data_IF_857865456242
#
_entry.id   IF_857865456242
#
_cell.length_a   1.000
_cell.length_b   1.000
_cell.length_c   1.000
_cell.angle_alpha   90.00
_cell.angle_beta   90.00
_cell.angle_gamma   90.00
#
_symmetry.space_group_name_H-M   'P 1'
#
loop_
_entity.id
_entity.type
_entity.pdbx_description
1 polymer ?
#
# COMPACT_ATOMS: atom_id res chain seq x y z
N UNK A 1 36.07 37.58 -33.19
CA UNK A 1 35.77 37.88 -31.58
C UNK A 1 34.68 38.73 -31.22
N UNK A 2 33.55 37.73 -31.18
CA UNK A 2 32.73 38.56 -30.54
C UNK A 2 32.04 37.84 -29.72
N UNK A 3 31.64 38.88 -28.53
CA UNK A 3 31.57 37.98 -27.24
C UNK A 3 30.05 37.56 -26.99
N UNK A 4 29.71 36.27 -26.22
CA UNK A 4 28.55 36.04 -26.14
C UNK A 4 28.45 36.75 -24.21
N UNK A 5 27.46 37.85 -24.77
CA UNK A 5 26.73 38.70 -23.87
C UNK A 5 25.70 38.04 -23.23
N UNK A 6 25.25 37.79 -21.94
CA UNK A 6 24.41 37.46 -21.20
C UNK A 6 23.49 38.23 -21.41
N UNK A 7 22.13 38.11 -21.52
CA UNK A 7 21.08 38.89 -22.05
C UNK A 7 19.80 37.71 -21.56
N UNK A 8 20.13 37.37 -20.42
CA UNK A 8 18.28 38.38 -19.75
C UNK A 8 17.27 37.07 -20.15
N UNK A 9 16.57 36.61 -19.21
CA UNK A 9 15.66 36.69 -18.49
C UNK A 9 14.64 37.35 -18.75
N UNK A 10 13.77 37.59 -20.22
CA UNK A 10 12.61 38.11 -20.00
C UNK A 10 11.66 37.33 -21.47
N UNK A 11 11.01 35.99 -20.73
CA UNK A 11 10.37 35.25 -21.72
C UNK A 11 9.42 34.00 -21.20
N UNK A 12 8.85 34.65 -19.71
CA UNK A 12 7.94 33.43 -18.97
C UNK A 12 7.09 32.57 -19.97
N UNK A 13 6.59 33.49 -21.20
CA UNK A 13 5.45 32.96 -21.99
C UNK A 13 6.10 31.58 -22.56
N UNK A 14 7.50 31.28 -23.02
CA UNK A 14 7.85 30.16 -23.54
C UNK A 14 8.32 29.03 -22.99
N UNK A 15 8.55 29.30 -21.32
CA UNK A 15 8.04 28.11 -20.55
C UNK A 15 6.86 27.61 -20.30
N UNK A 16 5.91 27.82 -20.23
CA UNK A 16 4.38 28.35 -20.07
C UNK A 16 3.95 27.85 -21.49
N UNK A 17 4.54 28.25 -22.30
CA UNK A 17 3.80 27.63 -23.76
C UNK A 17 4.95 26.28 -24.06
N UNK A 18 6.24 25.68 -23.32
CA UNK A 18 6.65 24.50 -23.49
C UNK A 18 5.79 23.30 -22.49
N UNK A 19 5.15 23.90 -21.53
CA UNK A 19 4.51 23.66 -20.19
C UNK A 19 3.25 23.04 -20.63
N UNK A 20 2.58 24.42 -21.55
CA UNK A 20 1.19 23.85 -22.54
C UNK A 20 1.10 22.61 -23.95
N UNK A 21 2.58 22.77 -24.72
CA UNK A 21 2.60 21.84 -25.95
C UNK A 21 2.60 20.62 -25.02
N UNK A 22 2.85 20.19 -24.57
CA UNK A 22 2.21 19.09 -23.48
C UNK A 22 0.58 18.79 -23.12
N UNK A 23 -0.46 19.74 -24.07
CA UNK A 23 -1.41 19.37 -23.76
C UNK A 23 -2.47 18.29 -24.44
N UNK A 24 -1.79 17.72 -25.07
CA UNK A 24 -2.35 16.71 -25.24
C UNK A 24 -1.99 15.21 -24.67
N UNK A 25 -0.88 15.07 -23.70
CA UNK A 25 -0.74 14.14 -22.96
C UNK A 25 -1.03 14.84 -21.62
N UNK A 26 -1.54 15.91 -21.06
CA UNK A 26 -1.45 16.02 -19.25
C UNK A 26 -2.28 15.17 -18.52
N UNK A 27 -2.97 14.77 -18.83
CA UNK A 27 -3.55 13.68 -18.14
C UNK A 27 -3.29 12.14 -17.94
N UNK A 28 -2.51 11.79 -19.36
CA UNK A 28 -1.34 10.80 -19.11
C UNK A 28 -0.37 10.62 -17.96
N UNK A 29 0.67 12.16 -18.08
CA UNK A 29 1.34 12.38 -17.46
C UNK A 29 0.75 12.80 -15.48
N UNK A 30 -0.12 13.18 -15.32
CA UNK A 30 -0.80 13.45 -14.16
C UNK A 30 -1.33 11.50 -13.53
N UNK A 31 -1.90 10.98 -14.66
CA UNK A 31 -2.57 9.40 -14.35
C UNK A 31 -1.54 8.57 -13.86
N UNK A 32 -0.09 8.66 -14.74
CA UNK A 32 1.33 7.91 -14.10
C UNK A 32 1.93 8.55 -13.02
N UNK A 33 1.51 9.93 -12.71
CA UNK A 33 2.45 11.01 -11.20
C UNK A 33 1.55 10.00 -10.32
N UNK A 34 0.32 10.43 -10.44
CA UNK A 34 -0.72 9.45 -9.02
C UNK A 34 -0.17 8.45 -8.86
N UNK A 35 -0.09 7.39 -9.92
CA UNK A 35 0.10 5.74 -10.01
C UNK A 35 1.56 5.66 -9.28
N UNK A 36 2.72 6.14 -9.64
CA UNK A 36 4.10 6.10 -8.96
C UNK A 36 3.88 6.86 -7.66
N UNK A 37 2.66 7.63 -7.04
CA UNK A 37 3.03 8.05 -6.14
C UNK A 37 2.13 7.35 -4.90
N UNK A 38 1.11 6.55 -5.20
CA UNK A 38 0.55 6.09 -4.66
C UNK A 38 0.92 4.14 -4.26
N UNK A 39 2.03 3.80 -5.30
CA UNK A 39 3.21 3.35 -4.93
C UNK A 39 4.16 3.29 -4.02
N UNK A 40 4.58 4.91 -4.07
CA UNK A 40 5.11 5.38 -3.17
C UNK A 40 4.61 5.24 -1.39
N UNK A 41 3.02 5.62 -1.43
CA UNK A 41 2.69 5.60 -0.51
C UNK A 41 2.94 4.25 0.58
N UNK A 42 2.62 3.53 -0.43
CA UNK A 42 2.06 1.77 0.03
C UNK A 42 4.01 1.61 1.15
N UNK A 43 4.82 1.41 -0.16
CA UNK A 43 6.16 1.14 0.61
C UNK A 43 6.49 2.25 1.75
N UNK A 44 5.89 3.73 1.98
CA UNK A 44 6.17 4.17 3.06
C UNK A 44 5.33 4.05 4.25
N UNK A 45 3.87 3.46 3.94
CA UNK A 45 3.22 2.92 5.10
C UNK A 45 4.03 1.29 5.00
N UNK A 46 4.11 0.76 4.68
CA UNK A 46 5.22 -0.21 5.05
C UNK A 46 5.93 -0.46 5.80
N UNK A 47 7.27 0.50 5.51
CA UNK A 47 8.42 1.66 6.04
C UNK A 47 7.80 1.46 7.15
N UNK A 48 6.86 2.34 7.86
CA UNK A 48 6.62 3.04 8.82
C UNK A 48 5.78 2.27 9.94
N UNK A 49 5.59 1.02 9.27
CA UNK A 49 5.30 -0.30 10.07
C UNK A 49 5.84 -1.18 10.82
N UNK A 50 6.86 -1.37 9.93
CA UNK A 50 8.32 -1.68 10.10
C UNK A 50 8.78 -1.09 11.47
N UNK A 51 8.92 0.04 11.05
CA UNK A 51 9.74 1.09 12.18
C UNK A 51 8.74 1.44 13.44
N UNK A 52 7.54 0.54 13.37
CA UNK A 52 6.86 1.10 14.89
C UNK A 52 6.49 2.33 14.76
N UNK A 53 6.65 3.18 13.99
CA UNK A 53 6.58 5.00 13.68
C UNK A 53 5.60 5.58 13.06
N UNK A 54 4.36 4.29 13.25
CA UNK A 54 3.02 4.80 12.75
C UNK A 54 2.02 5.38 13.73
N UNK A 55 2.43 5.30 15.27
CA UNK A 55 1.44 5.76 15.81
C UNK A 55 2.45 6.34 17.13
N UNK A 56 3.95 5.87 16.85
CA UNK A 56 4.55 6.24 17.71
C UNK A 56 5.26 7.50 18.02
N UNK A 57 4.96 8.61 18.83
CA UNK A 57 5.80 9.66 19.37
C UNK A 57 7.25 8.92 18.66
N UNK A 58 7.95 10.09 18.47
CA UNK A 58 9.13 9.98 17.35
C UNK A 58 9.93 9.09 18.48
N UNK A 59 11.18 8.22 18.08
CA UNK A 59 11.95 7.18 19.22
C UNK A 59 12.08 6.81 20.06
N UNK A 60 10.85 7.00 21.32
CA UNK A 60 10.46 6.85 22.44
C UNK A 60 9.93 5.22 22.57
N UNK A 61 10.96 4.08 23.16
CA UNK A 61 10.11 3.12 23.92
C UNK A 61 9.71 3.15 25.26
N UNK A 62 8.52 2.97 25.78
CA UNK A 62 7.77 2.92 27.04
C UNK A 62 9.16 2.03 27.45
N UNK A 63 9.59 1.05 27.35
CA UNK A 63 10.85 0.23 28.06
C UNK A 63 11.80 0.28 27.14
N UNK A 64 12.68 0.77 27.62
CA UNK A 64 14.04 1.06 26.98
C UNK A 64 15.19 1.80 26.74
N UNK A 65 14.20 2.75 26.73
CA UNK A 65 14.65 4.83 26.16
C UNK A 65 14.66 5.50 27.22
N UNK A 66 15.23 6.19 27.46
CA UNK A 66 15.74 7.33 28.92
C UNK A 66 14.13 8.25 28.53
N UNK A 67 13.28 8.45 29.45
CA UNK A 67 12.08 9.29 29.28
C UNK A 67 12.49 10.90 28.99
N UNK A 68 11.90 11.62 28.44
CA UNK A 68 12.08 12.82 27.93
C UNK A 68 12.03 13.64 29.30
N UNK A 69 13.33 14.25 30.15
CA UNK A 69 13.23 14.09 31.25
C UNK A 69 13.14 16.28 31.55
N UNK A 70 13.23 16.42 30.06
CA UNK A 70 12.96 18.32 30.33
C UNK A 70 11.95 18.49 29.49
N UNK A 71 11.62 19.75 29.50
CA UNK A 71 10.53 20.29 28.29
C UNK A 71 11.06 20.28 26.78
N UNK A 72 12.52 20.66 26.86
CA UNK A 72 13.25 20.62 25.24
C UNK A 72 13.15 19.11 25.21
N UNK A 73 13.38 18.34 25.42
CA UNK A 73 13.51 16.75 25.06
C UNK A 73 12.11 15.96 24.80
N UNK A 74 11.06 16.83 25.68
CA UNK A 74 9.33 16.67 24.97
C UNK A 74 9.25 17.64 24.29
N UNK A 75 9.42 18.99 23.78
CA UNK A 75 9.22 19.83 22.75
C UNK A 75 9.38 19.18 21.56
N UNK A 76 10.93 18.47 21.65
CA UNK A 76 11.58 17.80 19.84
C UNK A 76 10.96 17.02 19.96
N UNK A 77 10.64 15.88 20.67
CA UNK A 77 9.75 14.82 20.23
C UNK A 77 8.37 14.85 19.93
N UNK A 78 7.66 16.04 20.62
CA UNK A 78 6.14 16.55 19.97
C UNK A 78 6.03 16.87 18.43
N UNK A 79 7.69 17.97 18.33
CA UNK A 79 7.91 18.39 17.07
C UNK A 79 7.70 17.78 16.09
N UNK A 80 8.96 16.15 16.23
CA UNK A 80 9.34 15.30 15.11
C UNK A 80 7.41 14.70 15.24
N UNK A 81 7.38 14.66 15.94
CA UNK A 81 5.55 13.34 15.65
C UNK A 81 4.79 14.61 14.84
N UNK A 82 4.32 15.74 14.93
CA UNK A 82 3.68 17.20 14.43
C UNK A 82 4.18 17.14 12.63
N UNK A 83 5.56 16.94 12.73
CA UNK A 83 6.10 16.82 11.06
C UNK A 83 5.97 15.78 10.39
N UNK A 84 5.89 14.34 11.03
CA UNK A 84 5.73 12.94 10.94
C UNK A 84 4.33 13.12 10.10
N UNK A 85 2.89 13.54 11.29
CA UNK A 85 2.13 13.83 10.92
C UNK A 85 1.01 14.42 9.94
N UNK A 86 2.21 15.91 9.67
CA UNK A 86 1.75 16.94 8.84
C UNK A 86 2.24 16.28 7.41
N UNK A 87 3.26 15.79 7.31
CA UNK A 87 4.13 15.17 6.09
C UNK A 87 2.99 14.17 4.87
N UNK A 88 2.12 13.45 6.07
CA UNK A 88 1.62 12.47 5.98
C UNK A 88 0.16 13.34 4.82
N UNK A 89 0.24 13.91 5.93
CA UNK A 89 -1.62 15.16 4.93
C UNK A 89 -0.82 15.82 4.00
N UNK A 90 0.47 16.44 3.93
CA UNK A 90 0.82 16.82 2.03
C UNK A 90 0.72 16.12 1.50
N UNK A 91 1.12 14.85 1.65
CA UNK A 91 0.92 13.46 0.50
C UNK A 91 -0.29 12.98 0.62
N UNK A 92 -1.14 13.03 1.14
CA UNK A 92 -2.94 12.82 0.41
C UNK A 92 -2.94 14.38 -0.54
N UNK A 93 -2.85 15.48 0.38
CA UNK A 93 -3.40 16.67 -0.41
C UNK A 93 -2.46 16.48 -2.01
N UNK A 94 -1.31 16.08 -1.74
CA UNK A 94 -1.15 16.32 -3.78
C UNK A 94 -1.66 15.75 -4.22
N UNK A 95 -2.17 13.85 -4.14
CA UNK A 95 -2.62 13.21 -4.40
C UNK A 95 -4.20 13.75 -4.62
N UNK A 96 -5.20 14.47 -4.00
CA UNK A 96 -6.12 15.31 -4.13
C UNK A 96 -6.51 16.33 -5.44
N UNK A 97 -5.19 17.10 -4.87
CA UNK A 97 -4.66 18.25 -6.02
C UNK A 97 -4.63 17.88 -7.46
N UNK A 98 -3.69 16.48 -7.39
CA UNK A 98 -3.48 15.89 -8.76
C UNK A 98 -5.28 15.76 -9.53
N UNK A 99 -5.92 14.75 -8.75
CA UNK A 99 -7.05 14.13 -9.31
C UNK A 99 -7.73 15.90 -9.33
N UNK A 100 -8.33 16.86 -8.58
CA UNK A 100 -8.59 17.82 -9.14
C UNK A 100 -8.18 18.63 -10.41
N UNK A 101 -7.11 18.66 -10.36
CA UNK A 101 -6.21 19.04 -11.67
C UNK A 101 -7.22 18.27 -13.15
N UNK A 102 -7.09 17.28 -12.89
CA UNK A 102 -7.48 16.73 -14.08
C UNK A 102 -9.13 16.91 -13.95
N UNK A 103 -9.55 17.05 -13.04
CA UNK A 103 -11.57 17.14 -13.26
C UNK A 103 -11.89 18.76 -13.57
N UNK A 104 -10.97 19.40 -13.06
CA UNK A 104 -11.13 21.15 -13.62
C UNK A 104 -10.18 21.39 -15.18
N UNK A 105 -9.56 20.37 -15.21
CA UNK A 105 -8.81 20.30 -16.78
C UNK A 105 -10.18 20.65 -17.94
N UNK A 106 -11.20 20.05 -18.08
CA UNK A 106 -12.05 19.72 -19.11
C UNK A 106 -11.88 19.33 -20.36
N UNK A 107 -9.76 18.48 -20.71
CA UNK A 107 -9.56 18.17 -21.67
C UNK A 107 -9.57 16.40 -21.49
N UNK A 108 -10.60 15.91 -20.78
CA UNK A 108 -10.67 14.68 -20.58
C UNK A 108 -11.77 13.99 -21.05
N UNK A 109 -12.21 12.74 -21.97
CA UNK A 109 -12.99 12.38 -22.41
C UNK A 109 -14.01 11.74 -21.12
N UNK A 110 -15.14 11.98 -21.36
CA UNK A 110 -16.14 11.81 -19.98
C UNK A 110 -15.82 10.20 -19.24
N UNK A 111 -15.64 9.34 -20.12
CA UNK A 111 -15.61 7.73 -19.80
C UNK A 111 -14.44 7.90 -18.80
N UNK A 112 -12.93 8.56 -19.27
CA UNK A 112 -11.83 8.82 -18.21
C UNK A 112 -12.01 9.52 -17.38
N UNK A 113 -12.85 10.39 -17.47
CA UNK A 113 -12.95 11.23 -16.29
C UNK A 113 -13.91 10.40 -15.51
N UNK A 114 -15.03 9.68 -15.79
CA UNK A 114 -15.59 8.87 -14.60
C UNK A 114 -14.32 8.33 -13.57
N UNK A 115 -13.66 7.31 -14.54
CA UNK A 115 -12.93 6.67 -14.09
C UNK A 115 -12.15 7.01 -12.77
N UNK A 116 -11.27 8.35 -13.25
CA UNK A 116 -10.23 9.25 -12.00
C UNK A 116 -11.14 9.98 -11.67
N UNK A 117 -12.43 10.23 -11.77
CA UNK A 117 -13.39 11.04 -10.10
C UNK A 117 -13.54 9.44 -9.29
N UNK A 118 -13.85 8.20 -9.53
CA UNK A 118 -14.09 7.34 -8.99
C UNK A 118 -12.79 6.83 -8.36
N UNK A 119 -11.21 6.98 -8.60
CA UNK A 119 -10.20 6.32 -8.31
C UNK A 119 -9.72 7.73 -7.13
N UNK A 120 -10.56 8.82 -7.39
CA UNK A 120 -10.18 10.09 -6.55
C UNK A 120 -11.05 9.71 -5.27
N UNK A 121 -12.41 9.08 -5.24
CA UNK A 121 -13.49 9.39 -4.44
C UNK A 121 -12.85 7.44 -3.61
N UNK A 122 -12.37 6.70 -4.43
CA UNK A 122 -11.76 5.74 -3.72
C UNK A 122 -10.29 5.60 -2.52
N UNK A 123 -9.53 6.95 -2.84
CA UNK A 123 -8.27 7.59 -2.53
C UNK A 123 -8.77 8.31 -1.40
N UNK A 124 -9.87 8.78 -1.34
CA UNK A 124 -10.42 9.69 -0.69
C UNK A 124 -11.01 8.61 0.78
N UNK A 125 -11.57 7.36 0.18
CA UNK A 125 -12.41 6.69 1.34
C UNK A 125 -10.79 5.95 2.19
N UNK A 126 -9.90 6.30 1.41
CA UNK A 126 -8.19 5.25 1.87
C UNK A 126 -7.98 6.27 3.28
N UNK A 127 -8.08 7.97 2.87
CA UNK A 127 -7.52 8.46 3.60
C UNK A 127 -8.54 8.22 4.60
N UNK A 128 -9.68 8.11 4.95
CA UNK A 128 -10.52 8.38 6.16
C UNK A 128 -9.93 6.92 6.90
N UNK A 129 -10.08 5.66 6.13
CA UNK A 129 -10.06 4.87 6.74
C UNK A 129 -8.42 4.85 7.15
N UNK A 130 -7.59 5.20 6.85
CA UNK A 130 -6.66 5.46 7.57
C UNK A 130 -6.36 6.54 8.68
N UNK A 131 -7.75 7.71 8.66
CA UNK A 131 -7.78 8.31 9.95
C UNK A 131 -8.60 7.47 11.20
N UNK A 132 -9.34 6.62 10.27
CA UNK A 132 -10.03 5.49 11.44
C UNK A 132 -9.49 4.93 12.45
N UNK A 133 -8.01 4.10 11.45
CA UNK A 133 -7.12 3.21 11.79
C UNK A 133 -6.43 3.83 13.30
N UNK A 134 -6.16 5.15 13.03
CA UNK A 134 -5.18 5.70 14.29
C UNK A 134 -5.83 6.19 15.12
N UNK A 135 -7.00 6.96 14.91
CA UNK A 135 -7.99 7.16 16.16
C UNK A 135 -8.27 6.14 16.89
N UNK A 136 -8.45 4.97 16.62
CA UNK A 136 -8.96 3.77 17.38
C UNK A 136 -8.52 3.18 17.57
N UNK A 137 -6.64 3.32 17.55
CA UNK A 137 -5.60 2.92 18.18
C UNK A 137 -5.59 3.61 19.49
N UNK A 138 -6.23 4.72 19.87
CA UNK A 138 -6.01 5.56 21.24
C UNK A 138 -6.71 5.20 21.70
N UNK A 139 -8.29 3.99 21.87
CA UNK A 139 -8.89 3.60 22.92
C UNK A 139 -8.05 2.62 23.81
N UNK A 140 -8.32 2.65 24.91
CA UNK A 140 -7.76 2.11 25.84
C UNK A 140 -7.30 -0.15 25.80
N UNK A 141 -6.19 -0.26 26.09
CA UNK A 141 -6.10 -1.53 25.74
C UNK A 141 -6.51 -2.41 26.46
N UNK A 142 -7.21 -3.32 26.23
CA UNK A 142 -7.44 -4.72 27.10
C UNK A 142 -6.56 -5.34 27.60
N UNK A 143 -5.30 -4.73 27.27
CA UNK A 143 -4.07 -5.73 28.05
C UNK A 143 -3.45 -5.05 28.91
N UNK A 144 -2.62 -5.65 29.94
CA UNK A 144 -2.12 -5.26 30.91
C UNK A 144 -0.46 -4.30 30.33
N UNK A 145 0.01 -4.58 29.52
CA UNK A 145 0.78 -3.67 28.41
C UNK A 145 0.08 -2.46 27.75
N UNK A 146 -0.10 -1.59 27.89
CA UNK A 146 -0.97 -0.27 27.85
C UNK A 146 0.33 0.28 26.73
N UNK A 147 -0.11 -0.46 25.38
CA UNK A 147 0.55 0.32 23.57
C UNK A 147 -0.53 0.41 22.76
N UNK A 148 -0.88 1.45 22.61
CA UNK A 148 -1.78 2.08 21.51
C UNK A 148 -1.84 0.99 20.04
N UNK A 149 -2.81 0.32 19.88
CA UNK A 149 -2.03 -0.49 19.08
C UNK A 149 -3.78 -0.78 17.78
N UNK A 150 -3.48 -0.38 16.54
CA UNK A 150 -4.31 -0.94 15.68
C UNK A 150 -4.66 -2.27 15.61
N UNK A 151 -6.27 -2.79 15.54
CA UNK A 151 -6.28 -4.02 15.06
C UNK A 151 -5.85 -4.42 13.75
N UNK A 152 -5.59 -6.09 13.68
CA UNK A 152 -4.97 -6.32 12.82
C UNK A 152 -6.34 -7.17 11.37
N UNK A 153 -7.30 -6.25 11.57
CA UNK A 153 -8.50 -6.55 10.52
C UNK A 153 -8.64 -4.83 9.51
N UNK A 154 -8.00 -4.13 10.65
CA UNK A 154 -8.47 -2.64 10.04
C UNK A 154 -7.21 -2.48 9.52
N UNK A 155 -5.67 -3.21 9.50
CA UNK A 155 -4.65 -3.17 8.79
C UNK A 155 -4.66 -3.93 7.59
N UNK A 156 -5.16 -5.08 7.91
CA UNK A 156 -5.37 -5.80 6.47
C UNK A 156 -6.65 -4.73 5.42
N UNK A 157 -7.73 -4.84 5.82
CA UNK A 157 -9.07 -3.82 5.45
C UNK A 157 -7.67 -2.66 4.85
N UNK A 158 -7.05 -1.83 5.44
CA UNK A 158 -6.43 -0.71 5.04
C UNK A 158 -5.36 -1.14 3.99
N UNK A 159 -4.61 -1.99 3.37
CA UNK A 159 -3.51 -2.41 3.02
C UNK A 159 -4.11 -2.89 1.94
N UNK A 160 -5.47 -3.68 2.13
CA UNK A 160 -6.13 -3.99 0.91
C UNK A 160 -6.87 -3.54 -0.12
N UNK A 161 -7.26 -2.79 0.57
CA UNK A 161 -7.74 -1.08 -0.48
C UNK A 161 -7.04 -0.67 -1.00
N UNK A 162 -5.86 -0.17 -0.02
CA UNK A 162 -4.36 0.42 -0.81
C UNK A 162 -4.00 -0.08 -2.37
N UNK A 163 -4.12 -1.85 -2.13
CA UNK A 163 -3.44 -2.38 -3.16
C UNK A 163 -4.43 -2.60 -3.94
N UNK A 164 -6.22 -2.43 -3.77
CA UNK A 164 -7.17 -2.50 -4.72
C UNK A 164 -7.29 -0.75 -5.10
N UNK A 165 -6.58 0.13 -5.14
CA UNK A 165 -6.61 1.37 -5.79
C UNK A 165 -5.67 1.53 -6.35
N UNK A 166 -4.32 1.30 -6.25
CA UNK A 166 -3.43 0.73 -6.75
C UNK A 166 -3.12 -0.01 -8.30
N UNK A 167 -3.87 -0.95 -7.97
CA UNK A 167 -4.17 -2.25 -8.55
C UNK A 167 -4.99 -1.28 -10.34
N UNK A 168 -6.17 -0.60 -10.20
CA UNK A 168 -6.50 0.38 -10.72
C UNK A 168 -6.04 1.58 -11.36
N UNK A 169 -5.52 2.20 -10.84
CA UNK A 169 -4.57 3.09 -11.29
C UNK A 169 -3.72 2.94 -12.03
N UNK A 170 -2.69 1.59 -11.74
CA UNK A 170 -1.77 1.04 -12.81
C UNK A 170 -2.65 0.69 -14.07
N UNK A 171 -3.38 -0.03 -13.61
CA UNK A 171 -4.33 -0.83 -14.95
C UNK A 171 -4.98 0.33 -16.01
N UNK A 172 -5.22 1.74 -15.34
CA UNK A 172 -5.40 2.73 -16.23
C UNK A 172 -4.43 3.28 -16.62
N UNK A 173 -3.37 3.19 -15.87
CA UNK A 173 -2.32 4.10 -16.57
C UNK A 173 -1.46 2.94 -17.77
N UNK A 174 -1.24 1.63 -17.62
CA UNK A 174 -0.96 1.16 -18.81
C UNK A 174 -1.85 0.83 -19.84
N UNK A 175 -3.37 1.12 -19.47
CA UNK A 175 -4.47 1.09 -20.78
C UNK A 175 -4.22 2.31 -21.68
N UNK A 176 -3.43 3.49 -21.11
CA UNK A 176 -2.97 4.17 -21.88
C UNK A 176 -1.70 4.38 -22.77
N UNK A 177 -0.76 3.47 -21.57
CA UNK A 177 0.76 3.49 -22.43
C UNK A 177 0.58 2.07 -23.92
N UNK A 178 -0.16 1.30 -23.62
CA UNK A 178 -0.44 0.17 -24.65
C UNK A 178 -2.00 0.21 -24.88
N UNK A 179 -2.31 0.69 -25.93
CA UNK A 179 -4.01 1.30 -26.43
C UNK A 179 -3.81 -0.53 -27.41
N UNK A 180 -5.22 -0.55 -26.96
CA UNK A 180 -6.32 -1.44 -27.39
C UNK A 180 -5.89 -1.70 -29.20
N UNK A 181 -6.03 -1.04 -29.98
CA UNK A 181 -5.82 -1.06 -31.57
C UNK A 181 -4.20 -1.49 -31.70
N UNK A 182 -3.20 -1.57 -31.13
CA UNK A 182 -1.82 -1.78 -31.02
C UNK A 182 -2.15 -3.09 -30.32
N UNK A 183 -2.66 -3.65 -29.58
CA UNK A 183 -2.59 -5.26 -29.13
C UNK A 183 -3.18 -5.53 -29.83
N UNK A 184 -4.52 -5.43 -30.50
CA UNK A 184 -5.16 -6.07 -31.30
C UNK A 184 -4.62 -6.49 -32.51
N UNK A 185 -4.13 -5.56 -33.29
CA UNK A 185 -2.89 -5.59 -34.43
C UNK A 185 -1.84 -6.72 -34.38
N UNK A 186 -1.59 -6.54 -32.83
CA UNK A 186 -0.30 -7.89 -32.83
C UNK A 186 -1.24 -9.18 -32.64
N UNK A 187 -2.52 -8.79 -31.69
CA UNK A 187 -2.90 -10.50 -31.82
C UNK A 187 -3.87 -11.02 -33.46
N UNK A 188 -4.31 -9.86 -34.48
CA UNK A 188 -4.40 -10.19 -35.27
C UNK A 188 -3.94 -11.43 -36.23
N UNK A 189 -2.45 -11.19 -35.80
CA UNK A 189 -1.50 -11.95 -36.93
C UNK A 189 -1.80 -13.45 -36.07
N UNK A 190 -2.07 -13.71 -34.97
CA UNK A 190 -2.25 -15.15 -34.42
C UNK A 190 -3.69 -15.56 -34.12
N UNK A 191 -4.40 -15.15 -34.52
CA UNK A 191 -6.00 -14.96 -34.10
C UNK A 191 -6.49 -15.93 -33.09
N UNK A 192 -6.90 -17.47 -33.56
CA UNK A 192 -7.45 -18.32 -32.80
C UNK A 192 -6.56 -19.08 -31.80
N UNK A 193 -5.70 -19.51 -31.97
CA UNK A 193 -4.24 -19.95 -30.91
C UNK A 193 -4.17 -18.62 -29.72
N UNK A 194 -4.10 -17.70 -30.26
CA UNK A 194 -4.06 -16.51 -29.14
C UNK A 194 -5.24 -15.97 -28.35
N UNK A 195 -6.45 -16.28 -28.82
CA UNK A 195 -7.46 -15.78 -28.72
C UNK A 195 -7.43 -16.86 -27.14
N UNK A 196 -7.44 -18.39 -27.31
CA UNK A 196 -6.99 -19.41 -26.28
C UNK A 196 -6.35 -19.32 -25.51
N UNK A 197 -5.30 -18.99 -25.68
CA UNK A 197 -3.61 -18.97 -25.12
C UNK A 197 -4.07 -17.72 -23.57
N UNK A 198 -5.10 -16.20 -24.34
CA UNK A 198 -5.29 -15.31 -23.52
C UNK A 198 -6.30 -15.78 -23.13
N UNK A 199 -7.50 -16.25 -23.09
CA UNK A 199 -8.57 -16.99 -22.23
C UNK A 199 -7.76 -17.39 -21.25
N UNK A 200 -7.03 -18.71 -20.94
CA UNK A 200 -6.24 -19.48 -20.38
C UNK A 200 -5.42 -18.35 -19.60
N UNK A 201 -4.82 -17.17 -19.99
CA UNK A 201 -3.58 -16.85 -19.15
C UNK A 201 -4.46 -15.73 -18.54
N UNK A 202 -5.99 -15.24 -19.18
CA UNK A 202 -6.84 -14.34 -18.11
C UNK A 202 -7.35 -15.10 -16.48
N UNK A 203 -7.53 -16.48 -17.01
CA UNK A 203 -7.63 -17.31 -15.35
C UNK A 203 -6.33 -17.82 -14.67
N UNK A 204 -5.69 -18.12 -15.18
CA UNK A 204 -4.01 -17.26 -14.93
C UNK A 204 -3.88 -16.42 -14.11
N UNK A 205 -4.11 -15.20 -14.89
CA UNK A 205 -4.03 -14.14 -14.22
C UNK A 205 -5.12 -13.85 -12.85
N UNK A 206 -6.13 -14.26 -13.00
CA UNK A 206 -6.89 -13.91 -11.69
C UNK A 206 -6.49 -15.16 -10.53
N UNK A 207 -6.14 -16.28 -10.93
CA UNK A 207 -5.76 -17.37 -9.77
C UNK A 207 -4.40 -16.95 -9.15
N UNK A 208 -3.59 -15.68 -10.17
CA UNK A 208 -2.70 -15.12 -9.19
C UNK A 208 -2.51 -14.17 -8.24
N UNK A 209 -3.59 -13.33 -9.01
CA UNK A 209 -4.27 -12.15 -8.19
C UNK A 209 -4.93 -12.49 -7.37
N UNK A 210 -5.37 -13.66 -6.73
CA UNK A 210 -6.06 -14.26 -5.51
C UNK A 210 -5.72 -14.84 -4.80
N UNK A 211 -4.52 -15.36 -5.20
CA UNK A 211 -2.79 -15.67 -4.43
C UNK A 211 -2.34 -15.00 -3.88
N UNK A 212 -1.51 -13.60 -5.24
CA UNK A 212 -1.29 -12.42 -4.33
C UNK A 212 -1.85 -11.81 -3.38
N UNK A 213 -3.14 -11.31 -3.13
CA UNK A 213 -4.18 -10.64 -2.60
C UNK A 213 -4.21 -11.80 -1.15
N UNK A 214 -3.85 -13.16 -1.16
CA UNK A 214 -4.51 -13.77 -0.02
C UNK A 214 -2.90 -13.53 0.89
N UNK A 215 -1.67 -13.58 -0.22
CA UNK A 215 -0.72 -13.31 0.47
C UNK A 215 -0.14 -11.80 1.42
N UNK A 216 -0.96 -10.98 1.03
CA UNK A 216 -0.98 -9.75 0.96
C UNK A 216 -1.65 -9.81 1.96
N UNK A 217 -2.93 -10.53 2.52
CA UNK A 217 -3.67 -10.09 3.50
C UNK A 217 -3.22 -11.08 4.88
N UNK A 218 -2.55 -12.09 4.47
CA UNK A 218 -1.65 -12.91 5.48
C UNK A 218 -0.80 -11.97 5.98
N UNK A 219 -0.04 -11.46 5.24
CA UNK A 219 0.98 -10.79 5.37
C UNK A 219 0.59 -9.24 6.32
N UNK A 220 -0.60 -8.86 6.45
CA UNK A 220 -0.88 -7.58 7.19
C UNK A 220 -1.45 -8.32 8.34
N UNK A 221 -1.82 -9.87 8.49
CA UNK A 221 -2.17 -10.16 9.42
C UNK A 221 -0.90 -10.21 10.19
N UNK A 222 -0.14 -10.72 9.75
CA UNK A 222 1.14 -10.96 10.30
C UNK A 222 1.87 -9.76 11.21
N UNK A 223 1.74 -8.62 10.12
CA UNK A 223 2.23 -7.17 10.74
C UNK A 223 1.14 -6.98 11.77
N UNK A 224 -0.02 -7.24 11.66
CA UNK A 224 -1.07 -6.31 13.00
C UNK A 224 -0.93 -7.10 14.43
N UNK A 225 -0.58 -8.39 13.99
CA UNK A 225 -0.67 -8.99 15.04
C UNK A 225 1.07 -9.34 15.88
N UNK A 226 1.75 -8.70 15.52
CA UNK A 226 3.28 -8.78 15.29
C UNK A 226 4.15 -9.89 15.67
N UNK A 227 3.45 -11.22 14.92
CA UNK A 227 4.00 -12.04 14.40
C UNK A 227 5.07 -12.60 13.74
N UNK A 228 5.75 -11.57 13.01
CA UNK A 228 7.09 -12.09 12.60
C UNK A 228 8.01 -11.71 13.52
N UNK A 229 7.96 -12.33 14.83
CA UNK A 229 8.70 -12.41 15.77
C UNK A 229 8.19 -13.46 17.05
N UNK A 230 7.31 -14.41 16.62
CA UNK A 230 6.97 -15.48 17.57
C UNK A 230 7.93 -16.24 17.29
N UNK A 231 8.21 -16.51 16.00
CA UNK A 231 8.94 -17.60 15.78
C UNK A 231 10.05 -17.41 14.53
N UNK A 232 10.91 -17.16 15.18
CA UNK A 232 12.48 -17.03 14.47
C UNK A 232 13.23 -17.90 13.28
N UNK A 233 12.85 -18.81 13.66
CA UNK A 233 13.39 -20.21 13.24
C UNK A 233 12.53 -20.41 11.78
N UNK A 234 13.52 -21.10 10.99
CA UNK A 234 12.92 -21.51 9.61
C UNK A 234 13.78 -22.84 9.20
N UNK A 235 13.23 -23.95 8.71
CA UNK A 235 11.37 -24.27 8.42
C UNK A 235 10.20 -24.49 9.23
N UNK A 236 11.24 -24.79 10.30
CA UNK A 236 10.57 -25.37 11.99
C UNK A 236 10.27 -23.65 12.51
N UNK A 237 8.93 -23.77 13.37
CA UNK A 237 8.22 -22.82 14.46
C UNK A 237 9.04 -22.89 15.85
N UNK A 238 9.99 -22.77 16.65
CA UNK A 238 10.70 -22.59 17.40
C UNK A 238 11.30 -24.17 16.91
N UNK A 239 10.84 -25.31 17.81
CA UNK A 239 11.42 -26.57 17.60
C UNK A 239 10.26 -27.56 17.11
N UNK A 240 9.17 -26.58 16.56
CA UNK A 240 8.01 -27.23 16.27
C UNK A 240 7.56 -27.23 14.48
N UNK A 241 7.07 -28.11 14.11
CA UNK A 241 6.53 -27.61 12.71
C UNK A 241 5.40 -27.18 12.53
N UNK A 242 4.40 -27.01 13.63
CA UNK A 242 3.60 -26.89 14.61
C UNK A 242 3.31 -26.24 15.42
N UNK A 243 3.11 -25.01 15.96
CA UNK A 243 2.94 -24.60 17.37
C UNK A 243 2.20 -25.03 17.93
N UNK A 244 2.42 -26.25 19.01
CA UNK A 244 1.14 -26.96 19.85
C UNK A 244 0.08 -25.61 20.24
N UNK A 245 -0.28 -24.82 20.61
CA UNK A 245 -0.91 -23.62 20.43
C UNK A 245 -1.76 -23.66 19.29
N UNK A 246 -1.53 -23.74 18.19
CA UNK A 246 -3.32 -24.38 17.28
C UNK A 246 -3.61 -25.10 17.26
N UNK A 247 -3.47 -26.02 18.31
CA UNK A 247 -4.21 -27.21 19.05
C UNK A 247 -4.52 -27.00 20.50
N UNK A 248 -4.62 -25.73 21.11
CA UNK A 248 -5.03 -25.34 22.38
C UNK A 248 -6.44 -25.54 22.41
N UNK A 249 -7.22 -25.92 23.62
CA UNK A 249 -8.73 -26.28 23.79
C UNK A 249 -9.58 -24.72 24.06
N UNK A 250 -10.63 -25.01 22.97
CA UNK A 250 -11.00 -23.05 23.04
C UNK A 250 -10.49 -22.89 21.96
N UNK A 251 -9.91 -22.98 20.63
CA UNK A 251 -9.41 -22.65 19.43
C UNK A 251 -10.78 -22.35 18.74
N UNK A 252 -10.78 -21.07 18.00
CA UNK A 252 -12.17 -20.74 17.22
C UNK A 252 -11.79 -19.96 16.11
N UNK A 253 -12.76 -20.14 14.92
CA UNK A 253 -11.58 -19.56 13.50
C UNK A 253 -11.61 -17.92 13.72
N UNK A 254 -11.88 -17.28 14.87
CA UNK A 254 -11.31 -15.75 15.22
C UNK A 254 -10.29 -15.78 15.37
N UNK A 255 -9.52 -16.92 16.39
CA UNK A 255 -8.26 -16.79 17.20
C UNK A 255 -7.56 -17.01 16.11
N UNK A 256 -7.72 -17.68 14.50
CA UNK A 256 -6.78 -18.22 14.00
C UNK A 256 -6.06 -16.59 13.40
N UNK A 257 -6.39 -16.07 13.46
CA UNK A 257 -6.36 -14.51 12.77
C UNK A 257 -5.71 -13.34 14.04
N UNK A 258 -6.28 -13.90 15.26
CA UNK A 258 -5.79 -13.05 16.49
C UNK A 258 -4.54 -13.94 17.51
N UNK A 259 -4.19 -14.88 17.34
CA UNK A 259 -3.38 -15.61 17.55
C UNK A 259 -1.82 -15.55 16.97
N UNK A 260 -1.07 -14.97 17.91
CA UNK A 260 0.52 -14.65 16.37
C UNK A 260 0.85 -16.17 15.67
N UNK A 261 0.88 -16.69 16.28
CA UNK A 261 1.83 -18.28 15.85
C UNK A 261 0.98 -19.30 14.83
N UNK A 262 -0.90 -18.81 15.05
CA UNK A 262 -1.61 -19.26 13.84
C UNK A 262 -1.21 -18.40 12.96
N UNK A 263 -1.47 -17.19 13.25
CA UNK A 263 -1.33 -16.60 11.98
C UNK A 263 0.31 -16.32 11.63
N UNK A 264 1.20 -16.63 12.11
CA UNK A 264 2.84 -16.29 11.37
C UNK A 264 2.36 -17.61 10.84
N UNK A 265 1.93 -19.28 11.28
CA UNK A 265 1.90 -20.37 10.45
C UNK A 265 1.25 -20.22 9.32
N UNK A 266 0.23 -19.36 9.39
CA UNK A 266 -0.64 -19.29 8.08
C UNK A 266 0.00 -18.42 6.85
N UNK A 267 0.94 -17.69 7.24
CA UNK A 267 2.04 -17.16 6.02
C UNK A 267 3.24 -17.98 6.03
N UNK A 268 3.66 -18.55 6.30
CA UNK A 268 4.89 -19.95 6.38
C UNK A 268 4.03 -20.74 5.14
N UNK A 269 2.48 -21.26 5.28
CA UNK A 269 1.93 -22.08 4.69
C UNK A 269 1.81 -21.50 3.39
N UNK A 270 1.67 -20.50 3.02
CA UNK A 270 1.50 -19.88 1.80
C UNK A 270 2.79 -19.77 1.45
N UNK A 271 3.94 -19.48 1.75
CA UNK A 271 5.15 -19.44 0.89
C UNK A 271 5.65 -20.52 0.80
N UNK A 272 5.55 -21.53 1.50
CA UNK A 272 6.06 -23.19 1.24
C UNK A 272 4.83 -24.00 1.21
N UNK A 273 4.22 -24.61 0.06
CA UNK A 273 3.46 -25.45 0.12
C UNK A 273 3.91 -26.95 0.36
N UNK A 274 5.25 -26.71 0.53
CA UNK A 274 5.78 -28.40 0.71
C UNK A 274 5.28 -28.52 2.52
N UNK A 275 5.60 -27.63 3.38
CA UNK A 275 5.04 -27.38 4.70
C UNK A 275 3.14 -27.81 5.12
N UNK A 276 2.69 -27.41 3.95
CA UNK A 276 1.13 -28.25 4.20
C UNK A 276 0.84 -29.42 3.73
N UNK A 277 1.73 -29.83 2.98
CA UNK A 277 2.09 -31.53 2.82
C UNK A 277 2.56 -31.99 4.56
N UNK A 278 3.38 -31.70 5.20
CA UNK A 278 4.18 -31.98 5.83
C UNK A 278 2.80 -32.07 7.51
N UNK A 279 2.14 -31.36 7.40
CA UNK A 279 0.80 -31.31 8.04
C UNK A 279 -0.23 -32.35 7.63
N UNK A 280 -0.75 -32.50 6.30
CA UNK A 280 -1.52 -33.38 6.08
C UNK A 280 -1.01 -34.91 6.27
N UNK A 281 0.11 -35.07 6.25
CA UNK A 281 0.72 -36.44 6.50
C UNK A 281 0.96 -37.01 8.08
N UNK A 282 0.46 -35.42 9.06
CA UNK A 282 0.63 -36.13 10.47
C UNK A 282 -1.02 -36.06 11.52
N UNK A 283 -1.69 -35.51 10.06
CA UNK A 283 -3.35 -35.77 10.13
C UNK A 283 -3.74 -37.32 10.23
#
# INVERSE_FOLDING_TARGET
>A
MQVFTIDCLYTPSLFIMQVFTIAGHTPQLILRGCTCWVFGLVLFGGFTRLSESGLSMTSWRLCGTRWPSTDEEWQKEFNAYKVGWSACRGLGVFFALGMCACALTHCIKPPLALKLTLCGALGGVQGLVGWWMVRSGFQEPQTEVKTPRVSPYRLAFHLLMAGGLYTVLLWQTLSLLLPTPARAAAAATTAAATAAAAAAARKDAHAFAAIAALTFSSGAFVAGNDAGRCCNTWPKMGDHWVPPEVYAPGMTVWRLFENPETVQRGLVALRDPTQCLVVLAHL
#
